data_IF_265593732708
#
_entry.id   IF_265593732708
#
_cell.length_a   1.000
_cell.length_b   1.000
_cell.length_c   1.000
_cell.angle_alpha   90.00
_cell.angle_beta   90.00
_cell.angle_gamma   90.00
#
_symmetry.space_group_name_H-M   'P 1'
#
loop_
_entity.id
_entity.type
_entity.pdbx_description
1 polymer ?
#
# COMPACT_ATOMS: atom_id res chain seq x y z
N UNK A 1 2.08 -11.29 -7.11
CA UNK A 1 0.66 -11.42 -7.19
C UNK A 1 -0.01 -11.74 -8.48
N UNK A 2 0.83 -11.25 -9.51
CA UNK A 2 0.39 -11.16 -11.04
C UNK A 2 -0.21 -12.48 -11.52
N UNK A 3 0.93 -13.48 -11.28
CA UNK A 3 0.32 -14.59 -11.93
C UNK A 3 -1.00 -15.33 -10.80
N UNK A 4 -0.94 -15.18 -9.69
CA UNK A 4 -2.05 -15.60 -8.96
C UNK A 4 -3.46 -14.63 -9.31
N UNK A 5 -3.87 -13.51 -9.33
CA UNK A 5 -4.69 -12.91 -9.90
C UNK A 5 -4.84 -13.61 -11.55
N UNK A 6 -3.91 -13.82 -12.41
CA UNK A 6 -4.41 -14.15 -13.92
C UNK A 6 -4.55 -15.26 -13.59
N UNK A 7 -4.13 -16.37 -12.99
CA UNK A 7 -4.73 -18.16 -12.88
C UNK A 7 -6.11 -18.12 -12.12
N UNK A 8 -6.81 -16.94 -11.41
CA UNK A 8 -8.36 -16.65 -10.80
C UNK A 8 -8.88 -15.94 -12.42
N UNK A 9 -8.12 -14.96 -12.83
CA UNK A 9 -8.90 -14.37 -13.94
C UNK A 9 -9.68 -15.59 -15.11
N UNK A 10 -8.30 -16.52 -15.58
CA UNK A 10 -8.41 -17.96 -16.56
C UNK A 10 -9.23 -18.73 -15.32
N UNK A 11 -9.42 -18.54 -14.32
CA UNK A 11 -10.41 -19.77 -14.44
C UNK A 11 -12.06 -19.41 -14.19
N UNK A 12 -12.10 -17.98 -14.61
CA UNK A 12 -13.65 -17.42 -14.83
C UNK A 12 -14.27 -18.28 -16.12
N UNK A 13 -13.47 -18.98 -16.87
CA UNK A 13 -13.63 -18.89 -18.25
C UNK A 13 -14.74 -20.49 -17.85
N UNK A 14 -13.91 -21.38 -17.01
CA UNK A 14 -14.63 -22.76 -16.72
C UNK A 14 -15.86 -22.73 -15.18
N UNK A 15 -15.96 -20.85 -15.28
CA UNK A 15 -17.29 -21.04 -14.40
C UNK A 15 -18.65 -20.95 -15.10
N UNK A 16 -18.46 -20.23 -16.63
CA UNK A 16 -19.57 -20.74 -17.07
C UNK A 16 -19.81 -22.49 -17.84
N UNK A 17 -18.48 -22.69 -17.92
CA UNK A 17 -18.82 -24.30 -18.69
C UNK A 17 -19.14 -25.56 -17.40
N UNK A 18 -18.65 -25.20 -16.19
CA UNK A 18 -19.13 -25.90 -14.83
C UNK A 18 -20.89 -25.25 -14.68
N UNK A 19 -21.09 -24.13 -14.71
CA UNK A 19 -22.52 -23.72 -14.56
C UNK A 19 -23.43 -24.90 -15.56
N UNK A 20 -22.72 -24.76 -16.94
CA UNK A 20 -23.75 -25.06 -17.63
C UNK A 20 -23.63 -26.44 -17.83
N UNK A 21 -22.50 -27.07 -17.23
CA UNK A 21 -22.86 -28.67 -16.83
C UNK A 21 -23.66 -28.93 -16.08
N UNK A 22 -23.85 -28.19 -14.70
CA UNK A 22 -24.93 -28.24 -14.11
C UNK A 22 -25.97 -28.04 -14.19
N UNK A 23 -26.25 -26.88 -14.66
CA UNK A 23 -27.63 -26.57 -15.72
C UNK A 23 -28.42 -28.32 -16.76
N UNK A 24 -26.98 -28.94 -17.20
CA UNK A 24 -27.47 -29.94 -17.90
C UNK A 24 -27.69 -31.32 -17.38
N UNK A 25 -27.11 -31.22 -15.82
CA UNK A 25 -27.14 -32.59 -14.88
C UNK A 25 -28.51 -32.38 -14.26
N UNK A 26 -28.76 -30.97 -13.72
CA UNK A 26 -30.11 -30.93 -13.16
C UNK A 26 -31.10 -31.10 -14.23
N UNK A 27 -31.36 -30.98 -15.75
CA UNK A 27 -31.80 -31.31 -16.26
C UNK A 27 -31.81 -33.00 -16.65
N UNK A 28 -31.09 -33.62 -16.59
CA UNK A 28 -31.18 -34.94 -16.66
C UNK A 28 -31.76 -35.62 -15.12
N UNK A 29 -31.47 -35.49 -14.51
CA UNK A 29 -32.10 -35.70 -13.07
C UNK A 29 -33.61 -35.54 -12.77
N UNK A 30 -34.11 -34.58 -13.59
CA UNK A 30 -35.32 -33.87 -13.26
C UNK A 30 -35.97 -35.00 -13.91
N UNK A 31 -35.51 -35.42 -15.42
CA UNK A 31 -36.19 -36.46 -15.84
C UNK A 31 -36.39 -38.00 -15.21
N UNK A 32 -35.27 -38.13 -14.39
CA UNK A 32 -35.29 -39.17 -13.79
C UNK A 32 -35.93 -39.27 -12.07
N UNK A 33 -36.91 -37.89 -11.74
CA UNK A 33 -37.42 -37.86 -10.84
C UNK A 33 -35.93 -37.22 -9.31
N UNK A 34 -35.05 -37.30 -9.68
CA UNK A 34 -33.92 -37.25 -8.97
C UNK A 34 -34.01 -35.29 -8.36
N UNK A 35 -33.54 -35.02 -6.98
CA UNK A 35 -33.01 -34.24 -6.30
C UNK A 35 -31.85 -33.35 -7.55
N UNK A 36 -32.16 -32.18 -8.01
CA UNK A 36 -31.25 -31.43 -8.85
C UNK A 36 -30.19 -31.01 -7.99
N UNK A 37 -28.95 -30.53 -8.43
CA UNK A 37 -27.88 -30.20 -7.71
C UNK A 37 -28.27 -28.30 -7.29
N UNK A 38 -27.93 -27.92 -6.64
CA UNK A 38 -27.82 -26.61 -6.14
C UNK A 38 -27.26 -25.80 -7.43
N UNK A 39 -27.47 -24.76 -7.78
CA UNK A 39 -26.78 -23.75 -8.71
C UNK A 39 -25.22 -23.24 -7.97
N UNK A 40 -24.29 -23.23 -8.73
CA UNK A 40 -23.10 -22.13 -8.33
C UNK A 40 -23.53 -21.11 -7.53
N UNK A 41 -22.82 -20.57 -6.35
CA UNK A 41 -22.83 -19.15 -5.62
C UNK A 41 -22.32 -18.57 -6.25
N UNK A 42 -21.61 -18.29 -7.69
CA UNK A 42 -20.90 -17.53 -8.08
C UNK A 42 -21.37 -17.20 -9.64
N UNK A 43 -21.53 -16.04 -10.35
CA UNK A 43 -21.51 -15.00 -11.41
C UNK A 43 -20.71 -15.90 -12.30
N UNK A 44 -20.81 -15.47 -13.41
CA UNK A 44 -19.81 -15.36 -14.81
C UNK A 44 -19.22 -14.13 -14.66
N UNK A 45 -17.91 -14.20 -14.90
CA UNK A 45 -17.54 -12.80 -14.82
C UNK A 45 -17.30 -12.59 -13.32
N UNK A 46 -17.41 -12.96 -12.28
CA UNK A 46 -17.19 -12.68 -10.56
C UNK A 46 -15.72 -13.36 -10.65
N UNK A 47 -14.88 -13.97 -11.15
CA UNK A 47 -13.85 -14.55 -10.68
C UNK A 47 -13.10 -13.65 -11.34
N UNK A 48 -13.34 -13.50 -12.47
CA UNK A 48 -12.42 -12.10 -13.62
C UNK A 48 -12.16 -11.07 -12.91
N UNK A 49 -13.54 -10.47 -12.39
CA UNK A 49 -13.73 -9.62 -11.23
C UNK A 49 -12.77 -9.30 -10.17
N UNK A 50 -12.65 -10.18 -9.21
CA UNK A 50 -11.51 -10.45 -8.13
C UNK A 50 -10.59 -10.48 -8.46
N UNK A 51 -9.97 -11.51 -9.43
CA UNK A 51 -8.75 -11.23 -10.51
C UNK A 51 -8.09 -9.90 -10.39
N UNK A 52 -8.98 -9.16 -11.49
CA UNK A 52 -8.31 -7.58 -12.03
C UNK A 52 -8.74 -6.88 -10.22
N UNK A 53 -9.45 -6.82 -9.32
CA UNK A 53 -8.94 -6.12 -8.26
C UNK A 53 -8.09 -7.01 -7.24
N UNK A 54 -7.66 -8.18 -6.62
CA UNK A 54 -6.42 -8.88 -6.38
C UNK A 54 -5.14 -8.20 -7.63
N UNK A 55 -5.20 -7.92 -8.83
CA UNK A 55 -3.96 -7.38 -9.70
C UNK A 55 -3.83 -5.49 -9.47
N UNK A 56 -5.23 -4.89 -9.33
CA UNK A 56 -5.40 -3.40 -8.58
C UNK A 56 -4.34 -3.66 -7.57
N UNK A 57 -4.85 -4.10 -6.12
CA UNK A 57 -4.51 -4.63 -4.82
C UNK A 57 -3.47 -4.73 -4.88
N UNK A 58 -2.47 -4.89 -5.83
CA UNK A 58 -0.98 -5.31 -5.86
C UNK A 58 -0.27 -4.82 -6.27
N UNK A 59 -0.35 -3.82 -7.38
CA UNK A 59 -0.47 -2.56 -7.81
C UNK A 59 -0.25 -1.30 -6.84
N UNK A 60 -1.41 -1.37 -6.02
CA UNK A 60 -1.42 -0.39 -4.98
C UNK A 60 -0.59 -0.95 -3.84
N UNK A 61 -0.84 -1.87 -3.54
CA UNK A 61 0.51 -2.78 -2.41
C UNK A 61 1.83 -1.83 -2.64
N UNK A 62 2.23 -2.18 -3.85
CA UNK A 62 3.78 -2.20 -4.00
C UNK A 62 4.19 -0.65 -4.28
N UNK A 63 3.47 0.08 -4.79
CA UNK A 63 3.07 1.80 -4.18
C UNK A 63 3.17 2.31 -3.20
N UNK A 64 1.98 1.46 -2.25
CA UNK A 64 2.30 1.54 -0.91
C UNK A 64 3.42 1.45 -0.05
N UNK A 65 4.01 0.41 -0.24
CA UNK A 65 5.42 0.06 0.22
C UNK A 65 6.79 1.02 -0.58
N UNK A 66 6.43 1.46 -1.88
CA UNK A 66 7.79 2.51 -2.22
C UNK A 66 7.97 3.66 -1.12
N UNK A 67 6.21 3.88 -1.13
CA UNK A 67 6.08 5.15 -0.55
C UNK A 67 6.39 5.08 0.96
N UNK A 68 6.57 3.87 1.79
CA UNK A 68 6.85 3.32 3.14
C UNK A 68 8.22 3.08 3.31
N UNK A 69 8.66 2.69 2.31
CA UNK A 69 9.96 3.05 2.02
C UNK A 69 10.76 4.20 1.83
N UNK A 70 9.91 5.29 1.35
CA UNK A 70 10.57 6.07 0.95
C UNK A 70 10.84 7.42 1.86
N UNK A 71 9.48 6.92 2.80
CA UNK A 71 9.39 7.89 4.54
C UNK A 71 10.40 7.26 5.17
N UNK A 72 10.86 5.91 4.71
CA UNK A 72 11.98 5.69 6.55
C UNK A 72 13.29 6.07 5.76
N UNK A 73 13.40 6.39 4.72
CA UNK A 73 14.90 6.96 4.13
C UNK A 73 14.82 8.09 4.05
N UNK A 74 13.69 9.17 4.26
CA UNK A 74 13.60 10.47 4.63
C UNK A 74 14.13 11.00 5.93
N UNK A 75 13.52 9.50 6.99
CA UNK A 75 13.65 9.67 8.30
C UNK A 75 15.16 9.38 8.67
N UNK A 76 15.56 8.31 8.06
CA UNK A 76 17.30 8.05 8.53
C UNK A 76 17.68 9.15 8.05
N UNK A 77 17.86 9.75 6.76
CA UNK A 77 18.56 10.46 6.18
C UNK A 77 18.43 11.85 7.24
N UNK A 78 17.46 12.52 7.08
CA UNK A 78 17.23 13.61 8.47
C UNK A 78 18.22 12.92 9.64
N UNK A 79 18.13 11.97 10.08
CA UNK A 79 18.88 11.91 11.44
C UNK A 79 20.28 11.83 11.17
N UNK A 80 20.54 11.49 10.02
CA UNK A 80 21.94 11.61 9.49
C UNK A 80 22.78 12.62 9.37
N UNK A 81 21.59 14.01 8.63
CA UNK A 81 21.78 15.55 8.63
C UNK A 81 22.10 16.18 10.29
N UNK A 82 21.47 15.65 10.89
CA UNK A 82 21.55 16.14 12.33
C UNK A 82 22.64 15.91 13.02
N UNK A 83 23.17 14.71 13.10
CA UNK A 83 24.16 14.19 13.28
C UNK A 83 25.57 14.86 13.01
N UNK A 84 25.30 14.58 11.57
CA UNK A 84 26.61 16.00 11.02
C UNK A 84 26.49 17.11 11.72
N UNK A 85 25.27 17.71 11.64
CA UNK A 85 25.17 19.44 12.11
C UNK A 85 26.05 19.29 13.95
N UNK A 86 26.08 18.35 14.29
CA UNK A 86 26.01 17.87 15.74
C UNK A 86 27.84 18.09 16.35
N UNK A 87 28.14 17.18 14.74
CA UNK A 87 29.43 16.64 14.20
C UNK A 87 30.13 17.79 14.03
N UNK A 88 29.74 19.13 14.01
CA UNK A 88 30.00 20.15 13.16
C UNK A 88 30.73 19.67 12.11
N UNK A 89 29.94 18.91 11.31
CA UNK A 89 30.33 18.42 9.88
C UNK A 89 29.38 18.94 8.55
N UNK A 90 29.67 20.50 8.44
CA UNK A 90 28.53 21.06 7.43
C UNK A 90 28.71 19.72 5.95
N UNK A 91 29.38 20.01 5.28
CA UNK A 91 29.31 18.75 3.91
C UNK A 91 28.81 17.57 4.11
N UNK A 92 29.36 16.65 5.23
CA UNK A 92 28.33 15.53 5.51
C UNK A 92 26.48 15.70 6.01
N UNK A 93 26.32 17.10 6.30
CA UNK A 93 25.07 17.44 6.51
C UNK A 93 24.44 17.71 5.38
N UNK A 94 25.12 18.73 4.30
CA UNK A 94 24.57 18.85 3.26
C UNK A 94 24.05 17.67 2.40
N UNK A 95 25.30 16.59 2.38
CA UNK A 95 25.18 15.19 1.61
C UNK A 95 23.55 14.69 2.04
N UNK A 96 23.82 14.33 3.75
CA UNK A 96 22.41 13.47 4.01
C UNK A 96 21.12 14.15 3.90
N UNK A 97 21.32 15.65 3.85
CA UNK A 97 20.04 17.10 3.50
C UNK A 97 19.59 16.46 1.65
N UNK A 98 20.44 16.33 0.83
CA UNK A 98 20.25 16.17 -0.15
C UNK A 98 19.69 14.48 -0.44
N UNK A 99 19.99 13.86 0.19
CA UNK A 99 19.79 11.91 -0.13
C UNK A 99 18.31 12.29 0.97
N UNK A 100 17.58 13.09 2.19
CA UNK A 100 16.58 13.04 2.45
C UNK A 100 15.05 13.97 1.22
N UNK A 101 16.16 14.87 0.53
CA UNK A 101 15.07 15.69 -0.47
C UNK A 101 14.77 14.82 -1.54
N UNK A 102 16.04 13.85 -1.64
CA UNK A 102 15.29 12.91 -3.10
C UNK A 102 14.67 11.63 -2.51
N UNK A 103 14.10 11.30 -1.23
CA UNK A 103 13.26 10.00 -0.77
C UNK A 103 12.29 11.06 -0.94
N UNK A 104 11.95 11.97 -0.15
CA UNK A 104 10.78 13.19 -0.26
C UNK A 104 9.93 13.61 -1.13
N UNK A 105 11.27 13.64 -2.54
CA UNK A 105 10.75 13.61 -3.85
C UNK A 105 9.60 12.81 -4.38
N UNK A 106 9.91 11.12 -4.00
CA UNK A 106 9.18 10.14 -4.29
C UNK A 106 8.25 10.20 -3.33
N UNK A 107 7.92 10.53 -2.04
CA UNK A 107 7.00 10.42 -1.21
C UNK A 107 5.85 11.72 -1.46
N UNK A 108 6.37 12.43 -2.30
CA UNK A 108 5.42 14.12 -2.62
C UNK A 108 4.91 13.03 -4.14
N UNK A 109 5.29 12.42 -4.95
CA UNK A 109 4.92 11.79 -6.28
C UNK A 109 4.04 10.77 -6.47
N UNK A 110 3.62 10.51 -5.18
CA UNK A 110 3.11 9.25 -4.54
C UNK A 110 1.68 9.49 -5.48
N UNK A 111 0.60 9.13 -5.80
CA UNK A 111 -0.67 9.22 -6.46
C UNK A 111 -1.96 8.85 -5.15
N UNK A 112 -1.77 8.04 -4.09
CA UNK A 112 -2.56 7.68 -3.11
C UNK A 112 -2.53 9.03 -1.95
N UNK A 113 -4.36 8.72 -1.74
CA UNK A 113 -4.83 9.54 -0.70
C UNK A 113 -4.46 9.64 0.74
N UNK A 114 -3.51 9.71 1.01
CA UNK A 114 -3.19 9.99 2.73
C UNK A 114 -3.37 11.10 2.88
N UNK A 115 -5.01 11.64 3.96
CA UNK A 115 -4.69 13.05 3.95
C UNK A 115 -3.54 13.68 4.36
N UNK A 116 -2.70 12.88 5.49
CA UNK A 116 -1.75 13.36 6.07
C UNK A 116 -0.25 13.64 5.54
N UNK A 117 -0.12 12.98 4.63
CA UNK A 117 1.25 13.00 3.60
C UNK A 117 0.99 14.34 2.98
N UNK A 118 0.31 15.84 2.67
CA UNK A 118 0.29 16.36 2.36
C UNK A 118 1.32 17.77 3.97
N UNK A 119 0.73 17.27 4.58
CA UNK A 119 1.22 18.06 6.03
C UNK A 119 2.65 17.40 6.11
N UNK A 120 3.01 16.16 6.14
CA UNK A 120 3.75 15.38 6.30
C UNK A 120 4.98 15.86 5.35
N UNK A 121 4.98 16.27 4.15
CA UNK A 121 5.85 16.81 3.22
C UNK A 121 6.03 17.72 3.42
N UNK A 122 4.87 18.60 4.06
CA UNK A 122 5.68 20.00 3.93
C UNK A 122 6.13 20.58 5.53
N UNK A 123 5.71 19.32 6.63
CA UNK A 123 6.80 20.09 8.00
C UNK A 123 7.84 19.01 7.76
N UNK A 124 8.10 17.78 7.11
CA UNK A 124 9.76 17.62 6.39
C UNK A 124 10.51 18.22 5.91
N UNK A 125 9.86 19.46 4.73
CA UNK A 125 10.26 20.06 3.99
C UNK A 125 10.88 21.32 4.72
N UNK A 126 10.34 21.87 5.57
CA UNK A 126 9.99 22.88 6.65
C UNK A 126 11.45 22.67 7.41
N UNK A 127 11.60 21.44 8.01
CA UNK A 127 12.90 20.70 8.63
C UNK A 127 13.89 20.85 8.18
N UNK A 128 13.71 20.08 6.19
CA UNK A 128 15.06 20.19 5.89
C UNK A 128 15.92 21.65 5.61
N UNK A 129 14.75 22.92 5.49
CA UNK A 129 14.95 23.95 5.04
C UNK A 129 16.33 24.20 6.11
N UNK A 130 15.36 24.44 7.07
CA UNK A 130 15.84 24.93 8.36
C UNK A 130 17.38 24.76 9.08
N UNK A 131 17.37 22.80 8.58
CA UNK A 131 19.20 22.77 8.75
C UNK A 131 20.02 22.48 7.83
N UNK A 132 19.49 22.71 6.19
CA UNK A 132 20.43 23.23 4.95
C UNK A 132 20.86 24.74 5.75
N UNK A 133 19.89 25.65 6.21
CA UNK A 133 20.66 27.10 6.43
C UNK A 133 21.31 26.61 7.83
N UNK A 134 21.11 25.82 9.00
CA UNK A 134 22.17 25.76 10.24
C UNK A 134 23.74 25.34 9.17
N UNK A 135 23.50 24.49 8.33
CA UNK A 135 24.73 23.58 8.03
C UNK A 135 25.49 24.84 7.17
N UNK A 136 24.91 25.45 6.37
CA UNK A 136 25.70 26.90 5.44
C UNK A 136 25.95 27.66 6.29
N UNK A 137 25.32 27.95 7.80
CA UNK A 137 26.24 28.84 8.93
C UNK A 137 27.14 28.25 9.48
N UNK A 138 26.86 26.76 9.50
CA UNK A 138 28.43 26.55 10.29
C UNK A 138 29.54 26.45 8.99
N UNK A 139 29.13 26.32 8.05
CA UNK A 139 30.35 26.28 7.15
C UNK A 139 31.24 27.60 6.74
N UNK A 140 29.88 28.83 6.75
CA UNK A 140 30.15 29.94 6.82
C UNK A 140 31.17 30.79 8.00
N UNK A 141 31.31 30.15 9.22
CA UNK A 141 31.04 30.44 10.25
C UNK A 141 30.08 31.52 11.05
N UNK A 142 29.12 31.47 10.33
CA UNK A 142 27.83 32.71 10.48
C UNK A 142 27.15 32.48 11.98
N UNK A 143 27.86 32.91 12.89
CA UNK A 143 27.07 33.09 14.12
C UNK A 143 25.47 32.76 14.76
N UNK A 144 25.53 34.11 13.73
CA UNK A 144 23.52 34.80 13.67
C UNK A 144 23.21 34.14 12.78
N UNK A 145 23.42 33.58 11.79
CA UNK A 145 22.27 32.89 10.92
C UNK A 145 22.41 31.60 11.34
N UNK A 146 23.33 31.34 12.09
CA UNK A 146 23.29 29.71 13.10
C UNK A 146 22.13 29.95 14.03
N UNK A 147 21.99 30.78 14.69
CA UNK A 147 21.20 30.94 15.85
C UNK A 147 19.95 31.09 15.38
N UNK A 148 19.63 32.06 13.83
CA UNK A 148 18.57 32.17 13.26
C UNK A 148 17.87 30.81 13.14
N UNK A 149 18.86 30.04 12.24
CA UNK A 149 18.49 28.67 11.56
C UNK A 149 17.64 27.90 12.70
N UNK A 150 18.96 27.75 13.62
CA UNK A 150 18.09 27.13 14.92
C UNK A 150 17.17 27.14 15.69
N UNK A 151 16.46 28.29 15.59
CA UNK A 151 15.62 29.31 16.32
C UNK A 151 14.23 28.17 15.02
N UNK A 152 14.55 28.63 14.02
CA UNK A 152 13.55 27.58 12.76
C UNK A 152 13.48 26.16 13.14
N UNK A 153 14.71 25.52 13.05
CA UNK A 153 14.45 24.32 13.57
C UNK A 153 13.96 23.70 14.19
N UNK A 154 14.12 24.45 15.66
CA UNK A 154 13.28 23.96 17.04
C UNK A 154 11.76 24.35 16.66
N UNK A 155 10.90 25.12 15.86
CA UNK A 155 9.82 25.99 15.28
C UNK A 155 9.15 24.65 14.08
N UNK A 156 10.14 23.89 13.25
CA UNK A 156 10.24 23.07 12.47
C UNK A 156 9.87 21.86 12.91
N UNK A 157 10.50 21.65 14.00
CA UNK A 157 10.76 20.03 14.50
C UNK A 157 9.47 19.65 15.46
N UNK A 158 8.96 20.31 16.42
CA UNK A 158 7.43 20.42 16.94
C UNK A 158 6.14 19.56 15.71
N UNK A 159 5.90 20.75 14.49
CA UNK A 159 5.50 20.40 13.67
C UNK A 159 5.39 19.24 12.97
N UNK A 160 7.27 18.70 12.22
CA UNK A 160 7.75 17.39 12.17
C UNK A 160 7.06 16.36 12.75
N UNK A 161 7.25 16.53 14.20
CA UNK A 161 7.10 15.24 15.19
C UNK A 161 5.28 14.53 14.95
N UNK A 162 4.53 15.84 15.37
CA UNK A 162 3.23 15.89 15.20
C UNK A 162 2.55 14.99 13.38
N UNK A 163 3.49 15.47 12.41
CA UNK A 163 2.91 15.11 11.21
C UNK A 163 3.53 13.87 11.02
N UNK A 164 4.92 13.37 11.38
CA UNK A 164 5.20 11.86 11.56
C UNK A 164 4.48 10.79 12.39
N UNK A 165 3.99 11.33 13.67
CA UNK A 165 3.21 10.40 14.31
C UNK A 165 1.46 10.15 13.59
N UNK A 166 1.00 11.25 12.86
CA UNK A 166 -0.32 11.23 12.09
C UNK A 166 0.05 10.32 11.17
N UNK A 167 1.28 10.53 9.86
CA UNK A 167 1.59 9.53 8.98
C UNK A 167 1.87 8.30 9.29
N UNK A 168 2.43 7.90 11.03
CA UNK A 168 2.58 6.45 11.19
C UNK A 168 1.26 5.54 11.60
N UNK A 169 0.37 6.35 12.24
CA UNK A 169 -1.06 6.06 12.14
C UNK A 169 -1.81 5.63 10.89
N UNK A 170 -1.78 6.82 9.84
CA UNK A 170 -2.46 6.79 8.58
C UNK A 170 -1.31 5.33 7.78
N UNK A 171 -0.45 5.07 8.08
CA UNK A 171 0.36 4.66 6.92
C UNK A 171 -0.23 2.99 7.79
N UNK A 172 -0.40 2.63 9.12
CA UNK A 172 -1.00 1.46 9.58
C UNK A 172 -2.25 1.39 9.36
N UNK A 173 -3.28 1.96 9.50
CA UNK A 173 -4.30 1.97 8.96
C UNK A 173 -4.49 1.67 7.27
N UNK A 174 -3.92 2.29 6.62
CA UNK A 174 -3.77 2.07 4.94
C UNK A 174 -3.43 0.53 4.50
N UNK A 175 -2.14 -0.32 5.30
CA UNK A 175 -1.45 -0.72 4.67
C UNK A 175 -2.58 -2.26 5.38
N UNK A 176 -3.70 -2.30 5.88
CA UNK A 176 -4.71 -3.40 6.61
C UNK A 176 -5.72 -3.25 5.30
N UNK A 177 -6.91 -2.06 4.64
CA UNK A 177 -7.39 -2.12 3.95
C UNK A 177 -6.85 -2.28 2.59
N UNK A 178 -5.69 -2.74 2.15
CA UNK A 178 -5.25 -2.93 0.86
C UNK A 178 -4.56 -4.43 0.67
N UNK A 179 -4.89 -5.45 1.57
CA UNK A 179 -5.04 -6.46 2.14
C UNK A 179 -6.09 -7.46 2.35
N UNK A 180 -7.07 -6.74 3.30
CA UNK A 180 -8.41 -7.49 3.64
C UNK A 180 -9.48 -8.31 2.79
N UNK A 181 -9.58 -7.10 1.91
CA UNK A 181 -11.10 -6.69 0.99
C UNK A 181 -10.92 -7.77 -0.06
N UNK A 182 -10.00 -8.01 -0.72
CA UNK A 182 -9.42 -8.51 -2.26
C UNK A 182 -9.72 -10.40 -1.62
N UNK A 183 -8.56 -10.73 -0.69
CA UNK A 183 -8.18 -11.82 -0.26
C UNK A 183 -9.75 -12.88 0.14
N UNK A 184 -9.96 -12.22 1.16
CA UNK A 184 -11.20 -12.93 1.42
C UNK A 184 -12.48 -12.79 0.90
N UNK A 185 -12.75 -12.25 -0.39
CA UNK A 185 -13.61 -12.28 -1.55
C UNK A 185 -13.35 -13.65 -2.87
N UNK A 186 -11.88 -13.81 -2.55
CA UNK A 186 -10.99 -14.79 -3.32
C UNK A 186 -11.15 -16.06 -2.54
N UNK A 187 -11.42 -15.75 -1.11
CA UNK A 187 -11.34 -16.99 -0.32
C UNK A 187 -12.71 -17.52 -0.32
N UNK A 188 -13.91 -16.49 -0.22
CA UNK A 188 -15.70 -17.41 -0.40
C UNK A 188 -16.53 -17.49 -1.52
N UNK A 189 -15.02 -16.97 -3.17
CA UNK A 189 -15.33 -17.87 -4.08
C UNK A 189 -14.66 -19.27 -4.35
N UNK A 190 -13.61 -19.38 -3.55
CA UNK A 190 -13.32 -20.87 -3.76
C UNK A 190 -14.36 -21.84 -2.76
N UNK A 191 -14.19 -21.31 -1.68
CA UNK A 191 -15.67 -22.00 -0.53
C UNK A 191 -16.82 -22.37 -1.56
N UNK A 192 -17.28 -21.38 -2.09
CA UNK A 192 -18.37 -21.65 -3.15
C UNK A 192 -18.03 -22.77 -4.35
N UNK A 193 -16.98 -22.79 -4.79
CA UNK A 193 -16.75 -24.08 -6.12
C UNK A 193 -16.11 -24.90 -4.90
N UNK A 194 -15.88 -25.30 -3.88
CA UNK A 194 -15.72 -26.26 -2.72
C UNK A 194 -16.98 -27.24 -2.69
N UNK A 195 -18.52 -26.26 -1.91
CA UNK A 195 -19.79 -26.53 -1.72
C UNK A 195 -20.26 -27.24 -2.59
N UNK A 196 -20.46 -26.49 -3.95
CA UNK A 196 -20.85 -27.27 -4.99
C UNK A 196 -20.29 -28.60 -5.69
N UNK A 197 -19.11 -28.93 -5.74
CA UNK A 197 -18.61 -29.72 -5.44
C UNK A 197 -18.72 -31.17 -4.39
N UNK A 198 -18.61 -30.91 -3.25
CA UNK A 198 -19.79 -31.60 -2.63
C UNK A 198 -20.67 -31.96 -2.53
N UNK A 199 -22.00 -31.20 -3.03
CA UNK A 199 -23.13 -31.41 -3.51
C UNK A 199 -23.01 -32.28 -4.40
N UNK A 200 -22.55 -32.51 -5.58
CA UNK A 200 -22.70 -33.45 -6.90
C UNK A 200 -22.10 -34.57 -6.56
N UNK A 201 -21.01 -34.96 -5.75
CA UNK A 201 -20.71 -36.42 -5.09
C UNK A 201 -22.12 -36.47 -4.17
N UNK A 202 -22.21 -35.99 -3.49
CA UNK A 202 -23.11 -36.45 -2.56
C UNK A 202 -24.83 -36.83 -3.20
N UNK A 203 -24.56 -36.68 -4.68
CA UNK A 203 -26.23 -36.89 -5.42
C UNK A 203 -25.56 -38.47 -6.10
N UNK A 204 -24.56 -38.65 -6.53
CA UNK A 204 -23.89 -39.44 -7.26
C UNK A 204 -23.88 -40.88 -6.58
N UNK A 205 -23.98 -40.73 -5.25
CA UNK A 205 -23.75 -41.90 -4.33
C UNK A 205 -24.86 -42.26 -3.84
#
# INVERSE_FOLDING_TARGET
MTAAAEAIGQADARVGDLEATLRRLASELAVLGRPAPSRLALEPGQLAGIGAQLATSADAADGFWLMRRATAATLDSLQNAFAAVDARDPDRALTAISAAEMSRATVRAWPGNLLTLPFWTKATGDLLAALRSLAIALRDHDVAGARAAEARYRSAATSAHQADVALAVAIAEGGSAVSDTPLAAAALALRAVQDALGEVRSILV
#
